data_IF_935717081611
#
_entry.id   IF_935717081611
#
_cell.length_a   1.000
_cell.length_b   1.000
_cell.length_c   1.000
_cell.angle_alpha   90.00
_cell.angle_beta   90.00
_cell.angle_gamma   90.00
#
_symmetry.space_group_name_H-M   'P 1'
#
loop_
_entity.id
_entity.type
_entity.pdbx_description
1 polymer ?
#
# COMPACT_ATOMS: atom_id res chain seq x y z
N UNK A 1 6.25 -22.12 9.33
CA UNK A 1 5.37 -22.24 7.59
C UNK A 1 4.40 -20.74 7.54
N UNK A 2 4.81 -19.98 7.01
CA UNK A 2 3.97 -19.22 6.67
C UNK A 2 2.80 -19.02 5.59
N UNK A 3 1.59 -18.18 6.49
CA UNK A 3 0.25 -17.50 5.50
C UNK A 3 0.44 -16.64 5.07
N UNK A 4 -0.10 -16.54 4.16
CA UNK A 4 -0.51 -15.30 2.97
C UNK A 4 -1.56 -14.91 2.87
N UNK A 5 -2.32 -13.85 3.58
CA UNK A 5 -4.03 -13.43 3.45
C UNK A 5 -3.80 -12.37 2.85
N UNK A 6 -4.69 -12.61 1.56
CA UNK A 6 -4.84 -11.42 0.78
C UNK A 6 -6.97 -11.25 1.52
N UNK A 7 -7.18 -9.80 1.67
CA UNK A 7 -8.04 -9.37 2.13
C UNK A 7 -8.85 -8.61 0.87
N UNK A 8 -10.06 -8.44 0.44
CA UNK A 8 -10.83 -7.28 -0.29
C UNK A 8 -11.90 -7.17 0.85
N UNK A 9 -11.37 -5.63 1.24
CA UNK A 9 -12.37 -5.00 2.03
C UNK A 9 -13.32 -3.69 0.90
N UNK A 10 -14.89 -4.16 1.64
CA UNK A 10 -15.83 -2.65 0.96
C UNK A 10 -15.95 -2.28 2.01
N UNK A 11 -15.95 -0.77 2.24
CA UNK A 11 -15.91 -0.01 2.68
C UNK A 11 -17.80 0.82 2.40
N UNK A 12 -18.62 0.17 3.47
CA UNK A 12 -19.47 1.60 3.05
C UNK A 12 -19.75 2.26 3.76
N UNK A 13 -20.64 3.52 4.22
CA UNK A 13 -20.99 4.75 4.68
C UNK A 13 -20.84 4.51 6.39
N UNK A 14 -20.44 5.48 6.84
CA UNK A 14 -20.43 5.41 8.71
C UNK A 14 -19.59 4.49 8.99
N UNK A 15 -18.33 4.12 8.44
CA UNK A 15 -17.19 3.13 9.27
C UNK A 15 -17.18 1.95 9.25
N UNK A 16 -18.21 1.62 8.54
CA UNK A 16 -18.16 0.06 8.59
C UNK A 16 -17.69 -0.63 7.18
N UNK A 17 -16.89 -1.30 7.21
CA UNK A 17 -16.15 -1.88 6.31
C UNK A 17 -16.41 -3.71 7.09
N UNK A 18 -16.25 -4.54 5.79
CA UNK A 18 -16.03 -5.80 5.68
C UNK A 18 -15.28 -6.22 4.55
N UNK A 19 -15.11 -7.62 4.83
CA UNK A 19 -14.49 -8.83 3.83
C UNK A 19 -14.95 -8.89 3.45
N UNK A 20 -15.12 -8.77 1.63
CA UNK A 20 -15.56 -9.43 0.59
C UNK A 20 -15.14 -10.81 0.14
N UNK A 21 -14.28 -10.37 0.08
CA UNK A 21 -13.19 -12.07 -0.08
C UNK A 21 -12.14 -12.13 0.57
N UNK A 22 -12.03 -13.34 1.30
CA UNK A 22 -10.38 -14.13 1.62
C UNK A 22 -9.70 -15.03 1.15
N UNK A 23 -8.63 -14.54 1.03
CA UNK A 23 -7.71 -16.06 0.16
C UNK A 23 -6.58 -16.11 0.90
N UNK A 24 -6.21 -17.66 0.98
CA UNK A 24 -4.87 -18.24 2.06
C UNK A 24 -4.47 -18.98 1.25
N UNK A 25 -2.89 -18.25 0.87
CA UNK A 25 -2.15 -18.96 0.14
C UNK A 25 -1.04 -19.70 1.17
N UNK A 26 -0.86 -20.60 0.67
CA UNK A 26 0.18 -21.82 1.52
C UNK A 26 1.68 -21.05 0.58
N UNK A 27 2.70 -20.37 1.28
CA UNK A 27 4.04 -19.78 1.12
C UNK A 27 4.09 -21.37 -0.19
N UNK A 28 4.52 -21.41 -1.15
CA UNK A 28 5.55 -21.79 -1.78
C UNK A 28 5.69 -20.75 -3.26
N UNK A 29 7.30 -20.85 -2.90
CA UNK A 29 8.63 -20.10 -3.74
C UNK A 29 8.16 -18.81 -5.01
N UNK A 30 8.55 -18.12 -5.28
CA UNK A 30 8.81 -17.06 -5.93
C UNK A 30 7.38 -16.22 -6.31
N UNK A 31 7.09 -15.45 -5.03
CA UNK A 31 6.45 -14.56 -4.58
C UNK A 31 5.54 -13.13 -5.87
N UNK A 32 6.34 -12.99 -6.93
CA UNK A 32 5.95 -11.97 -7.45
C UNK A 32 4.90 -12.50 -8.77
N UNK A 33 4.31 -13.18 -8.87
CA UNK A 33 3.64 -13.52 -10.03
C UNK A 33 2.14 -14.09 -9.90
N UNK A 34 2.02 -14.45 -8.25
CA UNK A 34 0.59 -14.76 -7.76
C UNK A 34 0.22 -13.28 -7.46
N UNK A 35 0.79 -11.83 -7.33
CA UNK A 35 -0.07 -10.58 -7.02
C UNK A 35 -0.70 -10.40 -8.43
N UNK A 36 -0.31 -10.72 -9.23
CA UNK A 36 -1.12 -10.38 -10.81
C UNK A 36 -2.77 -11.13 -10.56
N UNK A 37 -2.90 -12.16 -10.23
CA UNK A 37 -3.98 -13.11 -9.92
C UNK A 37 -5.50 -12.38 -8.91
N UNK A 38 -5.08 -11.40 -8.80
CA UNK A 38 -6.09 -10.30 -7.50
C UNK A 38 -6.42 -8.84 -7.49
N UNK A 39 -5.65 -8.56 -8.94
CA UNK A 39 -6.05 -6.69 -9.04
C UNK A 39 -6.74 -7.14 -10.06
N UNK A 40 -8.29 -7.06 -10.18
CA UNK A 40 -8.78 -7.35 -11.69
C UNK A 40 -9.90 -5.91 -11.58
N UNK A 41 -9.99 -5.13 -10.99
CA UNK A 41 -11.34 -4.14 -10.53
C UNK A 41 -10.96 -3.43 -9.90
N UNK A 42 -11.10 -2.15 -10.23
CA UNK A 42 -10.61 -1.10 -10.24
C UNK A 42 -11.41 -0.19 -9.15
N UNK A 43 -12.78 -0.18 -9.14
CA UNK A 43 -13.46 -0.05 -7.86
C UNK A 43 -13.36 -0.33 -6.84
N UNK A 44 -11.71 -1.29 -6.14
CA UNK A 44 -11.29 -1.91 -4.89
C UNK A 44 -9.96 -0.74 -4.45
N UNK A 45 -10.31 -0.59 -3.70
CA UNK A 45 -8.52 -0.58 -3.03
C UNK A 45 -7.83 -1.63 -2.53
N UNK A 46 -6.65 -1.84 -3.06
CA UNK A 46 -5.71 -3.01 -2.99
C UNK A 46 -4.73 -2.93 -1.20
N UNK A 47 -4.43 -3.76 -0.54
CA UNK A 47 -3.66 -3.28 0.56
C UNK A 47 -2.91 -4.30 0.52
N UNK A 48 -1.38 -4.00 0.36
CA UNK A 48 -0.25 -4.74 0.33
C UNK A 48 0.72 -4.73 1.63
N UNK A 49 1.24 -5.41 2.30
CA UNK A 49 2.30 -6.02 3.37
C UNK A 49 4.02 -5.66 3.13
N UNK A 50 4.71 -5.27 3.49
CA UNK A 50 5.93 -5.03 3.71
C UNK A 50 6.54 -5.80 3.04
N UNK A 51 6.20 -6.71 2.58
CA UNK A 51 7.36 -7.40 1.38
C UNK A 51 6.88 -7.33 0.10
N UNK A 52 6.28 -6.21 -0.18
CA UNK A 52 6.22 -6.11 -2.08
C UNK A 52 5.96 -4.52 -1.83
N UNK A 53 7.22 -5.30 -2.43
CA UNK A 53 7.81 -2.91 -3.22
C UNK A 53 8.25 -3.68 -4.78
N UNK A 54 7.27 -3.14 -5.76
CA UNK A 54 7.70 -3.52 -7.22
C UNK A 54 7.03 -1.83 -7.63
N UNK A 55 8.36 -1.10 -7.89
CA UNK A 55 8.25 0.07 -8.63
C UNK A 55 7.62 0.06 -10.12
N UNK A 56 7.88 -1.13 -11.02
CA UNK A 56 7.27 -1.15 -12.17
C UNK A 56 5.56 -1.84 -11.98
N UNK A 57 5.58 -2.35 -10.85
CA UNK A 57 3.69 -2.58 -10.68
C UNK A 57 2.95 -1.36 -10.19
N UNK A 58 3.80 -0.60 -9.39
CA UNK A 58 3.14 0.40 -8.53
C UNK A 58 2.86 1.60 -9.98
N UNK A 59 3.60 1.50 -10.73
CA UNK A 59 4.02 2.45 -11.66
C UNK A 59 1.98 2.30 -12.31
N UNK A 60 2.19 0.60 -13.09
CA UNK A 60 1.55 0.21 -13.90
C UNK A 60 0.01 0.25 -13.11
N UNK A 61 -0.06 0.63 -11.89
CA UNK A 61 -1.47 0.64 -11.11
C UNK A 61 -1.86 2.04 -11.08
N UNK A 62 -0.93 2.70 -10.88
CA UNK A 62 -1.24 4.31 -10.89
C UNK A 62 -1.57 4.76 -12.42
N UNK A 63 -0.98 4.28 -13.67
CA UNK A 63 -1.82 4.50 -14.81
C UNK A 63 -2.68 3.85 -15.33
N UNK A 64 -2.67 2.50 -15.00
CA UNK A 64 -4.19 2.13 -14.75
C UNK A 64 -5.46 2.92 -13.83
N UNK A 65 -4.94 3.62 -12.78
CA UNK A 65 -6.29 3.91 -12.52
C UNK A 65 -6.57 2.93 -10.89
N UNK A 66 -5.98 2.07 -10.78
CA UNK A 66 -6.46 1.14 -9.45
C UNK A 66 -5.49 1.97 -8.13
N UNK A 67 -6.98 2.10 -6.91
CA UNK A 67 -6.50 2.55 -5.91
C UNK A 67 -6.06 1.37 -5.05
N UNK A 68 -4.71 1.67 -4.27
CA UNK A 68 -3.85 0.98 -3.30
C UNK A 68 -2.83 1.58 -2.12
N UNK A 69 -2.59 0.85 -1.42
CA UNK A 69 -1.81 0.73 0.00
C UNK A 69 -0.80 0.16 0.00
N UNK A 70 0.51 0.20 0.30
CA UNK A 70 0.90 -0.72 0.81
C UNK A 70 2.02 0.05 1.96
N UNK A 71 2.32 -1.01 3.07
CA UNK A 71 3.15 -0.61 3.66
C UNK A 71 5.06 -0.75 3.30
N UNK A 72 5.20 0.63 3.50
CA UNK A 72 6.82 1.03 2.96
C UNK A 72 8.05 0.02 4.49
N UNK A 73 8.79 -0.52 3.73
CA UNK A 73 9.72 -0.90 4.54
C UNK A 73 10.62 0.35 5.43
N UNK A 74 11.34 -0.15 6.70
CA UNK A 74 12.07 0.99 6.96
C UNK A 74 13.30 1.52 6.49
N UNK A 75 13.84 0.70 5.88
CA UNK A 75 14.97 1.05 4.84
C UNK A 75 14.49 1.51 3.28
N UNK A 76 12.87 1.39 3.20
CA UNK A 76 12.76 1.92 1.47
C UNK A 76 13.38 3.83 1.40
N UNK A 77 13.95 3.76 0.17
CA UNK A 77 14.19 5.10 -0.22
C UNK A 77 12.84 5.99 -1.00
N UNK A 78 12.91 6.95 -0.01
CA UNK A 78 12.06 7.91 -0.29
C UNK A 78 12.64 9.74 -0.72
N UNK A 79 11.98 10.26 -1.68
CA UNK A 79 12.14 11.65 -1.87
C UNK A 79 10.98 12.31 -1.65
N UNK A 80 11.24 13.21 -0.70
CA UNK A 80 10.09 13.83 -0.52
C UNK A 80 9.74 14.99 -1.29
N UNK A 81 8.61 15.99 -2.41
CA UNK A 81 8.13 16.44 -3.10
C UNK A 81 7.72 18.34 -2.65
N UNK A 82 6.44 17.67 -1.77
CA UNK A 82 5.82 18.34 -1.25
C UNK A 82 4.84 17.98 0.02
N UNK A 83 5.00 18.53 1.68
CA UNK A 83 4.10 18.25 2.67
C UNK A 83 2.96 19.47 2.32
N UNK A 84 1.63 18.05 2.95
CA UNK A 84 0.54 18.25 2.53
C UNK A 84 0.08 18.41 3.85
N UNK A 85 -0.46 19.78 4.03
CA UNK A 85 -0.88 20.61 5.20
C UNK A 85 -2.53 19.60 6.28
N UNK A 86 -1.84 18.86 7.49
CA UNK A 86 -2.94 17.94 7.82
C UNK A 86 -4.57 18.61 8.27
N UNK A 87 -5.61 17.99 8.24
CA UNK A 87 -6.55 18.87 8.65
C UNK A 87 -6.24 18.45 10.66
N UNK A 88 -6.89 19.58 11.07
CA UNK A 88 -6.51 20.08 13.04
C UNK A 88 -6.81 18.92 13.67
N UNK A 89 -7.48 18.20 13.19
CA UNK A 89 -8.10 16.42 14.05
C UNK A 89 -7.68 15.17 13.30
N UNK A 90 -6.42 15.65 12.73
CA UNK A 90 -5.86 14.21 11.97
C UNK A 90 -5.60 13.44 13.07
N UNK A 91 -5.61 12.32 13.03
CA UNK A 91 -4.09 11.08 13.50
C UNK A 91 -3.38 10.81 12.99
N UNK A 92 -2.33 10.89 11.57
CA UNK A 92 -1.51 11.47 10.71
C UNK A 92 -0.40 12.24 11.58
N UNK A 93 0.64 11.68 11.64
CA UNK A 93 1.76 12.67 11.95
C UNK A 93 2.45 13.61 10.75
N UNK A 94 2.29 12.64 9.85
CA UNK A 94 2.65 13.74 8.42
C UNK A 94 2.20 13.01 7.42
N UNK A 95 1.63 13.86 5.95
CA UNK A 95 1.20 13.56 4.80
C UNK A 95 2.14 14.21 3.61
N UNK A 96 2.92 13.49 2.84
CA UNK A 96 3.77 14.12 1.66
C UNK A 96 3.19 13.63 0.41
N UNK A 97 3.84 14.22 -0.38
CA UNK A 97 3.42 14.05 -1.62
C UNK A 97 5.27 13.54 -1.82
N UNK A 98 5.50 12.08 -2.53
CA UNK A 98 7.05 11.81 -2.64
C UNK A 98 7.38 11.08 -3.74
N UNK A 99 8.13 10.65 -4.48
CA UNK A 99 9.10 9.87 -5.37
C UNK A 99 9.69 8.72 -4.71
N UNK A 100 9.36 7.21 -4.65
CA UNK A 100 9.68 6.07 -4.35
C UNK A 100 10.82 5.36 -5.28
N UNK A 101 12.15 5.29 -4.61
CA UNK A 101 13.34 4.52 -5.15
C UNK A 101 14.59 5.64 -5.13
N UNK A 102 15.62 5.12 -5.30
CA UNK A 102 16.90 5.61 -5.44
C UNK A 102 16.89 6.67 -7.18
N UNK A 103 17.84 7.02 -7.67
CA UNK A 103 18.68 8.02 -8.93
C UNK A 103 18.39 6.73 -10.09
N UNK A 104 19.12 5.53 -9.58
CA UNK A 104 19.11 4.31 -10.44
C UNK A 104 17.77 3.72 -10.59
N UNK A 105 17.07 3.65 -9.66
CA UNK A 105 15.81 2.84 -9.94
C UNK A 105 14.93 3.37 -8.83
N UNK A 106 13.65 3.90 -9.62
CA UNK A 106 12.16 4.78 -8.91
C UNK A 106 11.20 4.33 -9.58
N UNK A 107 9.93 4.76 -8.87
CA UNK A 107 9.29 5.11 -9.52
C UNK A 107 8.61 6.19 -10.76
N UNK A 108 8.04 6.45 -11.64
CA UNK A 108 8.07 7.31 -12.54
C UNK A 108 6.89 8.60 -11.94
N UNK A 109 5.91 7.63 -11.25
CA UNK A 109 4.58 8.16 -11.16
C UNK A 109 5.33 8.99 -9.60
N UNK A 110 4.20 9.88 -8.99
CA UNK A 110 4.31 10.13 -7.54
C UNK A 110 3.20 9.38 -6.64
N UNK A 111 3.71 9.66 -5.17
CA UNK A 111 2.80 8.68 -4.91
C UNK A 111 2.62 9.45 -3.16
N UNK A 112 1.21 9.28 -2.36
CA UNK A 112 1.48 10.15 -1.10
C UNK A 112 1.94 8.75 0.17
N UNK A 113 2.25 9.26 0.65
CA UNK A 113 3.24 8.90 1.53
C UNK A 113 2.72 9.49 3.15
N UNK A 114 1.87 8.37 4.23
CA UNK A 114 1.28 9.13 5.40
C UNK A 114 1.72 8.60 6.34
N UNK A 115 2.41 9.24 7.19
CA UNK A 115 2.92 8.41 8.34
C UNK A 115 2.12 8.50 9.76
N UNK A 116 1.35 7.41 10.02
CA UNK A 116 0.76 7.53 11.67
C UNK A 116 1.48 6.46 13.10
N UNK A 117 1.45 6.72 14.09
CA UNK A 117 1.44 6.37 14.93
C UNK A 117 1.54 4.97 14.83
N UNK A 118 2.21 4.43 15.04
CA UNK A 118 2.37 2.29 15.73
C UNK A 118 1.67 2.17 17.24
N UNK A 119 0.31 2.32 17.06
CA UNK A 119 -0.26 2.41 19.05
C UNK A 119 0.04 0.63 18.82
N UNK A 120 0.69 -0.22 18.25
CA UNK A 120 0.79 -1.66 18.83
C UNK A 120 1.98 -2.08 19.60
N UNK A 121 2.48 -1.26 20.15
CA UNK A 121 3.33 -1.26 21.23
C UNK A 121 2.87 -0.99 22.84
N UNK A 122 2.32 -2.01 23.26
CA UNK A 122 1.88 -1.47 24.73
C UNK A 122 3.45 -2.07 25.52
N UNK A 123 4.04 -1.42 25.77
CA UNK A 123 5.82 -1.61 27.02
C UNK A 123 4.68 -2.40 28.42
#
# INVERSE_FOLDING_TARGET
>A
MGAKLHLRLVFVEKGCSYPDQVILIKTKTHDRSQLEVFVDDKSYMYVFDCGYLDYKKFDQMADEGYYFLTRLRKNAVIRSLKTIKLPENSDAISDEMIVIGSTQARCENTFRLIKIYDNTRVD
#
